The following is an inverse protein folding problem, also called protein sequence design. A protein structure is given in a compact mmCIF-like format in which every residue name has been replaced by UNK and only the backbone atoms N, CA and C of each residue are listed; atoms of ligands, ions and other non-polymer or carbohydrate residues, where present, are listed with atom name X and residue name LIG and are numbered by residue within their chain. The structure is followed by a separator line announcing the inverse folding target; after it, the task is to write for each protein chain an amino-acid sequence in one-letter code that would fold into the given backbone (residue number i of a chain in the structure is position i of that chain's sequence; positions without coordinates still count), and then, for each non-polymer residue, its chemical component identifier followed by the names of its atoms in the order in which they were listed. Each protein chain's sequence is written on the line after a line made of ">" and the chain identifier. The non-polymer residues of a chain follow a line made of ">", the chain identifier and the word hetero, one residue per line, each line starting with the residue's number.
data_IF_677871690560
#
_entry.id   IF_677871690560
#
_cell.length_a   1.000
_cell.length_b   1.000
_cell.length_c   1.000
_cell.angle_alpha   90.00
_cell.angle_beta   90.00
_cell.angle_gamma   90.00
#
_symmetry.space_group_name_H-M   'P 1'
#
loop_
_entity.id
_entity.type
_entity.pdbx_description
1 polymer ?
#
# COMPACT_ATOMS: atom_id res chain seq x y z
N UNK A 1 4.24 12.09 38.91
CA UNK A 1 5.23 10.59 38.50
C UNK A 1 5.75 11.68 37.27
N UNK A 2 7.34 11.14 36.69
CA UNK A 2 7.52 11.52 35.15
C UNK A 2 6.91 9.85 34.48
N UNK A 3 6.94 9.79 33.35
CA UNK A 3 6.83 9.30 32.19
C UNK A 3 8.32 8.86 32.25
N UNK A 4 8.55 7.31 32.21
CA UNK A 4 9.48 6.94 31.89
C UNK A 4 10.14 6.73 30.48
N UNK A 5 11.68 7.32 30.38
CA UNK A 5 11.57 7.35 28.89
C UNK A 5 11.18 6.52 28.07
N UNK A 6 11.74 5.30 28.08
CA UNK A 6 11.39 3.99 27.14
C UNK A 6 9.82 3.84 26.66
N UNK A 7 8.39 4.21 27.73
CA UNK A 7 7.53 4.27 27.89
C UNK A 7 7.01 5.45 26.78
N UNK A 8 7.82 6.61 26.95
CA UNK A 8 7.27 7.57 25.78
C UNK A 8 7.95 7.36 24.95
N UNK A 9 9.01 6.63 24.51
CA UNK A 9 9.45 5.86 22.68
C UNK A 9 8.15 4.78 22.42
N UNK A 10 7.64 3.86 23.15
CA UNK A 10 6.76 2.80 22.82
C UNK A 10 5.19 4.07 22.60
N UNK A 11 5.21 4.93 23.03
CA UNK A 11 3.96 6.13 22.71
C UNK A 11 3.93 6.57 21.40
N UNK A 12 5.15 7.09 21.23
CA UNK A 12 5.75 7.53 19.96
C UNK A 12 5.50 6.90 19.15
N UNK A 13 6.15 5.63 18.97
CA UNK A 13 5.90 4.76 18.16
C UNK A 13 4.08 4.13 17.81
N UNK A 14 3.67 4.12 18.70
CA UNK A 14 2.45 3.26 18.39
C UNK A 14 1.79 4.70 17.89
N UNK A 15 2.23 6.41 18.27
CA UNK A 15 1.51 7.67 17.23
C UNK A 15 1.75 7.22 15.80
N UNK A 16 2.90 6.63 15.59
CA UNK A 16 3.70 6.81 14.30
C UNK A 16 3.00 5.43 13.42
N UNK A 17 2.70 4.24 14.08
CA UNK A 17 1.96 3.49 13.39
C UNK A 17 0.75 3.64 13.28
N UNK A 18 0.25 4.39 13.73
CA UNK A 18 -1.33 5.08 13.41
C UNK A 18 -1.09 5.76 12.10
N UNK A 19 -0.28 6.69 11.95
CA UNK A 19 -0.02 7.37 11.53
C UNK A 19 -0.17 7.19 9.76
N UNK A 20 0.77 6.31 10.35
CA UNK A 20 1.29 5.12 8.68
C UNK A 20 -0.06 4.42 8.47
N UNK A 21 -1.24 3.94 9.37
CA UNK A 21 -2.56 3.97 8.55
C UNK A 21 -3.38 4.62 8.24
N UNK A 22 -3.41 5.80 8.95
CA UNK A 22 -4.32 6.57 8.24
C UNK A 22 -3.49 7.24 6.55
N UNK A 23 -2.19 7.01 6.39
CA UNK A 23 -1.37 7.53 5.05
C UNK A 23 -2.30 6.50 4.32
N UNK A 24 -1.48 4.93 4.73
CA UNK A 24 -2.10 4.33 3.72
C UNK A 24 -3.89 3.57 3.55
N UNK A 25 -4.31 4.53 4.97
CA UNK A 25 -5.92 3.94 4.13
C UNK A 25 -6.44 5.35 2.35
N UNK A 26 -5.65 6.85 3.15
CA UNK A 26 -5.57 7.40 2.28
C UNK A 26 -5.02 7.41 0.80
N UNK A 27 -4.00 6.28 0.70
CA UNK A 27 -3.22 6.13 -0.34
C UNK A 27 -4.11 5.02 -1.07
N UNK A 28 -4.67 4.09 -0.50
CA UNK A 28 -5.96 3.03 -1.52
C UNK A 28 -7.06 4.03 -2.08
N UNK A 29 -7.27 5.14 -1.46
CA UNK A 29 -8.08 5.80 -1.88
C UNK A 29 -7.61 6.36 -3.22
N UNK A 30 -6.81 6.60 -3.60
CA UNK A 30 -5.85 7.13 -4.85
C UNK A 30 -6.13 6.31 -5.50
N UNK A 31 -5.52 4.79 -5.68
CA UNK A 31 -5.87 3.80 -6.16
C UNK A 31 -7.33 3.27 -7.00
N UNK A 32 -8.25 3.31 -6.32
CA UNK A 32 -9.47 3.21 -6.00
C UNK A 32 -9.66 4.23 -7.40
N UNK A 33 -9.79 5.21 -7.05
CA UNK A 33 -9.90 7.09 -7.87
C UNK A 33 -9.43 6.79 -9.27
N UNK A 34 -8.30 6.70 -9.56
CA UNK A 34 -7.24 5.94 -10.62
C UNK A 34 -7.98 4.96 -11.23
N UNK A 35 -8.42 3.64 -10.47
CA UNK A 35 -8.99 2.58 -11.66
C UNK A 35 -10.37 3.13 -12.05
N UNK A 36 -11.07 4.25 -10.93
CA UNK A 36 -12.84 4.60 -11.68
C UNK A 36 -12.33 5.40 -12.71
N UNK A 37 -11.51 6.08 -12.50
CA UNK A 37 -10.85 7.30 -13.74
C UNK A 37 -10.43 6.66 -15.19
N UNK A 38 -10.07 5.52 -15.29
CA UNK A 38 -9.32 4.81 -16.42
C UNK A 38 -10.69 3.98 -16.60
N UNK A 39 -11.42 3.45 -16.35
CA UNK A 39 -12.94 2.35 -17.02
C UNK A 39 -13.47 3.58 -17.21
N UNK A 40 -13.69 4.74 -16.98
CA UNK A 40 -14.63 6.11 -17.41
C UNK A 40 -14.11 6.28 -18.45
N UNK A 41 -12.43 6.27 -19.01
CA UNK A 41 -11.84 6.52 -19.95
C UNK A 41 -11.73 5.99 -20.88
N UNK A 42 -11.63 4.74 -20.56
CA UNK A 42 -12.09 3.43 -21.51
C UNK A 42 -13.21 3.30 -22.09
N UNK A 43 -14.72 3.78 -21.41
CA UNK A 43 -16.14 4.15 -22.00
C UNK A 43 -16.05 5.06 -22.74
N UNK A 44 -15.60 6.50 -22.38
CA UNK A 44 -15.14 7.48 -23.29
C UNK A 44 -15.24 6.91 -24.80
N UNK A 45 -13.73 6.53 -24.47
CA UNK A 45 -13.30 6.05 -25.59
C UNK A 45 -13.31 5.25 -26.56
N UNK A 46 -14.12 4.35 -26.45
CA UNK A 46 -14.96 3.72 -26.94
C UNK A 46 -16.26 4.16 -27.61
N UNK A 47 -16.71 5.06 -27.07
CA UNK A 47 -17.94 6.03 -27.29
C UNK A 47 -17.38 6.60 -28.78
N UNK A 48 -16.37 7.42 -28.19
CA UNK A 48 -15.63 8.61 -29.65
C UNK A 48 -15.36 7.48 -30.73
N UNK A 49 -15.26 6.31 -30.80
CA UNK A 49 -14.64 5.44 -31.58
C UNK A 49 -15.67 4.41 -32.00
N UNK A 50 -16.60 4.51 -31.52
CA UNK A 50 -17.86 3.83 -32.01
C UNK A 50 -18.77 4.78 -33.34
N UNK A 51 -18.32 5.69 -32.38
CA UNK A 51 -19.75 7.57 -33.27
C UNK A 51 -18.81 7.34 -34.54
N UNK A 52 -17.45 7.30 -34.93
CA UNK A 52 -16.79 7.67 -36.19
C UNK A 52 -16.76 6.31 -37.09
N UNK A 53 -17.07 5.30 -36.55
CA UNK A 53 -17.27 4.17 -37.40
C UNK A 53 -18.79 4.03 -38.32
N UNK A 54 -19.34 4.55 -37.47
CA UNK A 54 -21.05 4.46 -37.93
C UNK A 54 -21.15 5.58 -39.16
N UNK A 55 -20.39 6.50 -39.28
CA UNK A 55 -20.39 7.49 -40.31
C UNK A 55 -20.14 6.76 -41.32
N UNK A 56 -19.08 5.64 -41.45
CA UNK A 56 -18.73 5.13 -42.70
C UNK A 56 -19.04 3.99 -43.89
N UNK A 57 -20.45 3.83 -43.15
CA UNK A 57 -20.77 2.50 -43.76
C UNK A 57 -22.08 2.99 -44.79
N UNK A 58 -22.53 3.86 -44.62
CA UNK A 58 -24.07 4.32 -45.79
C UNK A 58 -23.39 4.37 -47.04
N UNK A 59 -22.84 4.23 -47.51
CA UNK A 59 -23.67 3.03 -48.82
C UNK A 59 -25.43 3.02 -49.12
N UNK A 60 -26.23 3.68 -48.96
CA UNK A 60 -27.18 3.30 -48.71
C UNK A 60 -28.08 4.51 -49.45
N UNK A 61 -28.23 4.36 -51.20
CA UNK A 61 -29.05 5.29 -52.00
C UNK A 61 -30.43 5.67 -51.07
N UNK A 62 -30.33 6.61 -50.75
CA UNK A 62 -31.93 7.12 -50.16
C UNK A 62 -31.95 8.44 -51.23
N UNK A 63 -32.48 8.80 -52.49
CA UNK A 63 -33.36 9.58 -52.73
C UNK A 63 -34.78 9.90 -52.28
N UNK A 64 -34.36 11.12 -52.12
CA UNK A 64 -35.45 12.05 -51.95
C UNK A 64 -36.45 11.66 -50.81
N UNK A 65 -36.65 12.68 -49.83
CA UNK A 65 -38.05 13.11 -49.48
C UNK A 65 -37.84 13.99 -48.16
N UNK A 66 -37.84 15.54 -48.02
CA UNK A 66 -38.15 16.64 -47.75
C UNK A 66 -38.36 16.66 -46.08
N UNK A 67 -37.61 17.41 -45.04
CA UNK A 67 -37.79 17.41 -43.73
C UNK A 67 -39.09 17.74 -43.27
N UNK A 68 -39.70 16.96 -42.55
CA UNK A 68 -40.56 17.55 -41.42
C UNK A 68 -40.40 16.95 -39.40
N UNK A 69 -40.13 17.79 -39.02
CA UNK A 69 -40.43 17.52 -37.17
C UNK A 69 -40.38 16.32 -36.57
N UNK A 70 -39.44 15.70 -36.64
CA UNK A 70 -38.72 15.16 -35.11
C UNK A 70 -37.59 15.51 -34.45
N UNK A 71 -37.06 16.47 -34.21
CA UNK A 71 -35.45 16.77 -33.59
C UNK A 71 -35.23 15.46 -32.60
N UNK A 72 -35.09 14.80 -33.30
CA UNK A 72 -34.00 13.48 -32.57
C UNK A 72 -32.80 14.11 -32.59
N UNK A 73 -32.62 15.37 -31.66
CA UNK A 73 -31.47 16.20 -30.64
C UNK A 73 -30.77 15.29 -30.14
N UNK A 74 -30.06 14.31 -30.98
CA UNK A 74 -28.78 14.08 -30.39
C UNK A 74 -28.50 14.93 -29.38
N UNK A 75 -28.14 14.88 -28.09
CA UNK A 75 -27.36 15.35 -27.55
C UNK A 75 -26.66 16.17 -27.60
N UNK A 76 -26.33 17.35 -27.85
CA UNK A 76 -25.42 18.71 -27.92
C UNK A 76 -24.16 18.19 -27.42
N UNK A 77 -24.04 17.24 -26.22
CA UNK A 77 -23.10 17.02 -25.38
C UNK A 77 -22.56 15.51 -25.69
N UNK A 78 -22.38 14.90 -27.04
CA UNK A 78 -21.67 14.46 -27.84
C UNK A 78 -20.78 14.80 -28.99
N UNK A 79 -20.30 15.72 -28.90
CA UNK A 79 -19.63 16.23 -30.33
C UNK A 79 -18.27 15.39 -29.39
N UNK A 80 -17.41 14.95 -31.06
CA UNK A 80 -16.48 14.35 -30.61
C UNK A 80 -15.39 15.10 -30.12
N UNK A 81 -15.69 16.74 -30.04
CA UNK A 81 -14.50 17.36 -29.47
C UNK A 81 -14.99 17.58 -27.94
N UNK A 82 -16.24 17.46 -27.56
CA UNK A 82 -16.20 17.37 -26.04
C UNK A 82 -15.93 16.42 -25.79
N UNK A 83 -15.68 14.96 -26.12
CA UNK A 83 -15.37 13.99 -25.50
C UNK A 83 -13.59 13.88 -25.67
N UNK A 84 -12.93 14.45 -26.77
CA UNK A 84 -11.84 14.28 -26.52
C UNK A 84 -11.13 15.15 -25.36
N UNK A 85 -11.78 16.42 -25.22
CA UNK A 85 -11.81 17.34 -24.10
C UNK A 85 -11.58 16.77 -22.72
N UNK A 86 -12.69 15.64 -22.79
CA UNK A 86 -13.39 14.95 -21.05
C UNK A 86 -12.32 14.00 -21.49
N UNK A 87 -11.27 13.51 -22.13
CA UNK A 87 -10.52 12.23 -21.80
C UNK A 87 -8.81 13.22 -21.99
N UNK A 88 -9.00 14.56 -22.35
CA UNK A 88 -7.76 15.19 -21.59
C UNK A 88 -7.57 15.65 -20.29
N UNK A 89 -9.12 15.83 -19.90
CA UNK A 89 -9.44 16.32 -18.43
C UNK A 89 -9.41 14.97 -17.31
N UNK A 90 -9.49 13.62 -17.84
CA UNK A 90 -9.24 12.62 -16.87
C UNK A 90 -7.44 12.40 -17.00
N UNK A 91 -7.14 12.84 -18.11
CA UNK A 91 -5.32 12.02 -18.31
C UNK A 91 -4.72 12.93 -16.95
N UNK A 92 -5.26 14.13 -17.09
CA UNK A 92 -4.68 15.13 -16.18
C UNK A 92 -5.08 14.83 -15.03
N UNK A 93 -6.34 14.35 -14.53
CA UNK A 93 -6.60 13.98 -13.31
C UNK A 93 -5.85 12.83 -12.70
N UNK A 94 -5.62 11.53 -13.76
CA UNK A 94 -4.72 10.77 -13.29
C UNK A 94 -3.18 11.01 -13.12
N UNK A 95 -2.20 12.39 -13.72
CA UNK A 95 -1.22 12.78 -13.11
C UNK A 95 -1.57 13.31 -11.74
N UNK A 96 -2.26 14.06 -11.49
CA UNK A 96 -2.70 14.50 -10.30
C UNK A 96 -2.41 13.84 -9.05
N UNK A 97 -3.26 12.45 -9.45
CA UNK A 97 -3.23 11.39 -8.71
C UNK A 97 -2.07 10.44 -8.14
N UNK A 98 -1.41 10.23 -9.71
CA UNK A 98 -0.29 9.68 -9.09
C UNK A 98 0.79 10.67 -8.81
N UNK A 99 1.07 11.75 -8.45
CA UNK A 99 1.95 12.63 -8.43
C UNK A 99 1.40 12.53 -6.60
N UNK A 100 0.08 12.85 -6.70
CA UNK A 100 -0.47 12.30 -4.89
C UNK A 100 -0.05 11.38 -4.08
N UNK A 101 0.28 10.26 -4.52
CA UNK A 101 0.74 8.59 -4.59
C UNK A 101 2.16 9.00 -4.32
N UNK A 102 2.56 9.60 -5.48
CA UNK A 102 4.49 10.08 -5.08
C UNK A 102 4.91 10.97 -3.72
N UNK A 103 4.04 11.97 -3.33
CA UNK A 103 3.83 12.55 -2.12
C UNK A 103 3.58 11.38 -0.91
N UNK A 104 2.78 10.48 -0.91
CA UNK A 104 2.37 9.62 -0.03
C UNK A 104 3.61 8.80 0.37
N UNK A 105 4.78 8.37 -0.86
CA UNK A 105 5.89 7.83 -0.42
C UNK A 105 6.48 8.15 0.26
N UNK A 106 6.65 9.60 -0.02
CA UNK A 106 7.71 10.48 1.21
C UNK A 106 6.89 10.66 2.41
N UNK A 107 5.77 10.96 2.83
CA UNK A 107 4.96 10.67 3.46
C UNK A 107 5.96 9.63 4.82
N UNK A 108 5.70 8.44 4.30
CA UNK A 108 5.46 7.14 4.92
C UNK A 108 7.35 7.11 4.96
N UNK A 109 8.16 7.75 4.06
CA UNK A 109 9.85 7.85 4.55
C UNK A 109 10.31 8.36 5.39
N UNK A 110 9.02 9.89 5.86
CA UNK A 110 9.40 10.71 7.09
C UNK A 110 8.81 10.00 8.10
N UNK A 111 7.92 9.08 7.91
CA UNK A 111 7.44 8.10 9.25
C UNK A 111 9.13 7.12 9.61
N UNK A 112 8.89 6.62 8.79
CA UNK A 112 10.07 5.56 8.81
C UNK A 112 11.55 6.75 9.48
N UNK A 113 11.70 7.95 9.09
CA UNK A 113 12.88 8.10 9.37
C UNK A 113 12.80 8.69 11.65
N UNK A 114 11.74 9.61 11.23
CA UNK A 114 11.20 9.44 12.63
C UNK A 114 11.15 8.35 13.78
N UNK A 115 10.59 7.28 13.46
CA UNK A 115 11.00 6.15 14.33
C UNK A 115 12.20 5.52 14.25
N UNK A 116 12.96 5.68 13.21
CA UNK A 116 14.68 5.22 13.39
C UNK A 116 15.26 6.65 14.60
N UNK A 117 14.77 7.49 14.26
CA UNK A 117 15.08 8.93 15.04
C UNK A 117 15.17 8.06 16.69
N UNK A 118 13.62 7.70 17.10
CA UNK A 118 12.85 6.82 18.29
C UNK A 118 14.00 5.51 18.42
N UNK A 119 14.27 5.02 17.81
CA UNK A 119 15.39 3.81 17.44
C UNK A 119 16.65 4.06 18.29
N UNK A 120 17.26 4.80 17.74
CA UNK A 120 18.30 5.44 18.02
C UNK A 120 18.26 6.14 19.81
N UNK A 121 17.26 6.86 19.87
CA UNK A 121 17.33 7.54 21.24
C UNK A 121 17.06 6.43 22.20
N UNK A 122 16.28 4.98 22.20
CA UNK A 122 16.36 4.04 23.32
C UNK A 122 17.15 2.95 23.08
N UNK A 123 18.14 3.00 22.14
CA UNK A 123 19.39 1.93 21.87
C UNK A 123 20.37 2.78 23.06
N UNK A 124 20.44 4.07 22.96
CA UNK A 124 21.11 4.94 23.66
C UNK A 124 21.02 4.76 25.06
N UNK A 125 19.18 4.52 25.66
CA UNK A 125 18.94 4.34 26.84
C UNK A 125 19.39 2.77 27.21
N UNK A 126 19.32 1.76 26.62
CA UNK A 126 19.74 0.36 26.85
C UNK A 126 21.42 0.34 27.06
N UNK A 127 21.97 0.98 26.45
CA UNK A 127 23.21 0.77 26.29
C UNK A 127 24.15 2.25 26.33
N UNK A 128 24.47 2.76 27.34
CA UNK A 128 24.89 4.40 27.51
C UNK A 128 26.23 4.55 27.16
N UNK A 129 26.97 3.66 27.45
CA UNK A 129 28.85 3.49 27.24
C UNK A 129 28.88 2.94 25.89
N UNK A 130 28.09 2.66 24.90
CA UNK A 130 28.17 2.15 23.41
C UNK A 130 28.25 3.74 22.78
N UNK A 131 29.79 4.30 22.42
CA UNK A 131 29.80 5.55 21.56
C UNK A 131 29.51 4.96 20.30
N UNK A 132 28.71 5.11 19.46
CA UNK A 132 28.38 5.08 18.07
C UNK A 132 28.97 5.83 17.53
N UNK A 133 30.41 5.33 16.70
CA UNK A 133 30.57 6.50 15.28
C UNK A 133 29.72 6.00 14.49
N UNK A 134 28.56 6.94 14.03
CA UNK A 134 27.87 7.26 13.06
C UNK A 134 29.03 7.46 12.02
N UNK A 135 29.18 6.67 10.88
CA UNK A 135 29.64 6.91 9.64
C UNK A 135 28.58 8.05 8.83
N UNK A 136 28.39 9.41 9.04
CA UNK A 136 27.92 10.08 8.13
C UNK A 136 28.64 9.56 6.34
N UNK A 137 27.38 8.53 5.37
CA UNK A 137 28.21 8.58 4.20
C UNK A 137 27.29 9.73 3.39
N UNK A 138 27.93 10.80 3.29
CA UNK A 138 27.53 12.04 2.79
C UNK A 138 28.28 11.58 0.94
N UNK A 139 27.67 11.30 0.18
CA UNK A 139 27.68 11.21 -1.40
C UNK A 139 28.93 12.09 -1.81
N UNK A 140 29.57 11.80 -2.38
CA UNK A 140 30.34 12.57 -3.53
C UNK A 140 30.54 11.22 -4.78
N UNK A 141 30.27 11.69 -5.72
CA UNK A 141 30.84 11.47 -7.02
C UNK A 141 31.01 12.33 -7.92
N UNK A 142 31.64 12.39 -8.94
CA UNK A 142 32.05 10.76 -9.66
C UNK A 142 33.38 11.16 -10.35
N UNK A 143 34.10 10.30 -10.45
CA UNK A 143 35.70 10.11 -11.31
C UNK A 143 35.57 8.76 -12.24
N UNK A 144 35.03 8.42 -13.37
CA UNK A 144 35.36 7.41 -14.17
C UNK A 144 37.04 7.24 -14.50
N UNK A 145 37.59 6.33 -14.62
CA UNK A 145 36.91 5.33 -16.17
C UNK A 145 37.40 4.25 -16.72
N UNK A 146 37.51 4.10 -17.80
CA UNK A 146 36.60 2.92 -18.76
C UNK A 146 38.23 1.40 -18.64
N UNK A 147 37.26 0.85 -18.48
CA UNK A 147 38.19 -0.18 -19.80
C UNK A 147 36.83 -1.43 -19.87
N UNK A 148 36.50 -1.83 -21.22
CA UNK A 148 36.38 -3.02 -21.71
C UNK A 148 36.44 -4.49 -21.32
N UNK A 149 35.55 -5.59 -21.21
CA UNK A 149 35.88 -6.68 -22.24
C UNK A 149 34.62 -7.50 -22.19
N UNK A 150 34.16 -7.79 -22.89
CA UNK A 150 33.19 -8.58 -23.70
C UNK A 150 33.14 -9.81 -23.38
N UNK A 151 32.63 -10.75 -23.21
CA UNK A 151 31.98 -11.60 -23.75
C UNK A 151 30.79 -12.96 -23.33
N UNK A 152 29.91 -13.17 -23.86
CA UNK A 152 29.47 -14.70 -24.18
C UNK A 152 27.82 -14.71 -23.24
N UNK A 153 27.11 -14.54 -24.16
CA UNK A 153 25.35 -15.66 -23.89
C UNK A 153 25.99 -17.14 -23.73
N UNK A 154 25.24 -17.53 -22.61
CA UNK A 154 24.25 -18.79 -23.16
C UNK A 154 23.29 -19.18 -22.05
N UNK A 155 22.30 -19.37 -22.29
CA UNK A 155 20.93 -19.56 -21.76
C UNK A 155 20.21 -20.67 -21.01
N UNK A 156 20.01 -20.94 -19.54
CA UNK A 156 19.49 -22.34 -19.66
C UNK A 156 17.79 -22.79 -19.76
N UNK A 157 17.88 -23.92 -20.28
CA UNK A 157 16.49 -24.57 -20.63
C UNK A 157 15.70 -24.92 -19.72
N UNK A 158 14.14 -24.89 -20.03
CA UNK A 158 13.36 -25.58 -18.91
C UNK A 158 13.01 -26.97 -19.50
N UNK A 159 12.57 -27.36 -18.51
CA UNK A 159 12.67 -28.99 -18.77
C UNK A 159 10.74 -28.57 -18.55
N UNK A 160 9.84 -28.96 -19.72
CA UNK A 160 8.66 -29.64 -19.71
C UNK A 160 8.30 -31.25 -19.09
N UNK A 161 7.24 -30.62 -18.01
CA UNK A 161 6.94 -32.38 -17.49
C UNK A 161 5.30 -32.11 -17.98
N UNK A 162 4.65 -32.53 -18.73
CA UNK A 162 3.42 -32.64 -18.88
C UNK A 162 2.54 -34.20 -17.85
N UNK A 163 1.92 -34.41 -17.44
CA UNK A 163 0.99 -34.76 -16.92
C UNK A 163 -0.18 -34.71 -17.00
N UNK A 164 -1.67 -35.54 -17.46
CA UNK A 164 -2.72 -35.63 -17.64
C UNK A 164 -3.56 -35.71 -16.52
N UNK A 165 -4.54 -35.32 -15.89
CA UNK A 165 -5.88 -35.72 -15.74
C UNK A 165 -6.14 -36.75 -14.85
N UNK A 166 -6.50 -36.21 -14.18
CA UNK A 166 -8.05 -36.95 -13.61
C UNK A 166 -9.38 -36.68 -13.30
N UNK A 167 -10.04 -36.51 -13.53
CA UNK A 167 -11.26 -36.06 -12.78
C UNK A 167 -11.67 -36.66 -11.72
N UNK A 168 -12.25 -36.25 -10.58
CA UNK A 168 -13.21 -36.66 -9.34
C UNK A 168 -14.14 -35.81 -8.72
N UNK A 169 -15.28 -35.99 -9.08
CA UNK A 169 -16.23 -35.15 -8.29
C UNK A 169 -16.36 -35.94 -7.66
N UNK A 170 -16.30 -35.41 -5.76
CA UNK A 170 -16.68 -35.41 -4.60
C UNK A 170 -17.75 -34.43 -3.94
N UNK A 171 -19.02 -35.06 -3.65
CA UNK A 171 -19.64 -33.65 -3.25
C UNK A 171 -19.48 -33.43 -1.74
N UNK A 172 -19.53 -32.50 -0.81
CA UNK A 172 -19.36 -31.88 0.28
C UNK A 172 -20.15 -32.27 1.62
N UNK A 173 -20.12 -33.48 2.28
CA UNK A 173 -20.69 -33.70 3.18
C UNK A 173 -20.36 -32.23 4.71
N UNK A 174 -21.75 -31.81 4.82
CA UNK A 174 -21.40 -31.20 5.98
C UNK A 174 -21.25 -31.90 7.02
N UNK A 175 -19.90 -31.38 7.46
CA UNK A 175 -19.35 -31.54 9.47
C UNK A 175 -19.91 -30.07 9.94
N UNK A 176 -20.94 -30.25 10.99
CA UNK A 176 -21.01 -29.44 11.65
C UNK A 176 -19.41 -28.98 13.14
N UNK A 177 -18.98 -28.17 12.41
CA UNK A 177 -17.65 -28.07 13.30
C UNK A 177 -18.32 -27.04 14.21
N UNK A 178 -18.32 -27.17 15.98
CA UNK A 178 -18.48 -26.70 17.35
C UNK A 178 -16.99 -26.12 16.82
N UNK A 179 -17.68 -24.64 17.03
CA UNK A 179 -16.37 -23.53 16.74
C UNK A 179 -15.51 -24.15 18.07
N UNK A 180 -14.31 -23.84 17.89
CA UNK A 180 -13.33 -24.21 19.16
C UNK A 180 -13.79 -23.23 20.34
N UNK A 181 -13.74 -23.32 21.55
CA UNK A 181 -13.95 -22.47 23.00
C UNK A 181 -12.98 -22.21 22.99
N UNK A 182 -12.07 -20.90 22.59
CA UNK A 182 -11.20 -20.25 22.94
C UNK A 182 -11.30 -20.08 24.37
N UNK A 183 -9.85 -20.76 25.29
CA UNK A 183 -10.02 -20.82 25.92
C UNK A 183 -9.12 -19.36 26.52
N UNK A 184 -9.85 -18.73 26.71
CA UNK A 184 -9.12 -17.08 27.56
C UNK A 184 -8.71 -17.81 28.61
N UNK A 185 -7.18 -18.03 27.98
CA UNK A 185 -6.25 -18.27 29.41
C UNK A 185 -6.38 -17.26 30.68
N UNK A 186 -7.03 -16.85 31.26
CA UNK A 186 -6.63 -16.24 32.48
C UNK A 186 -5.21 -16.07 32.82
N UNK A 187 -4.30 -15.37 32.00
CA UNK A 187 -3.06 -14.63 32.49
C UNK A 187 -2.92 -14.11 33.71
N UNK A 188 -4.00 -13.35 33.97
CA UNK A 188 -3.95 -12.52 35.09
C UNK A 188 -4.36 -13.05 36.55
N UNK A 189 -4.74 -14.54 36.64
CA UNK A 189 -4.84 -14.96 37.89
C UNK A 189 -3.90 -15.95 38.80
N UNK A 190 -2.58 -15.10 38.28
CA UNK A 190 -1.23 -15.73 38.99
C UNK A 190 -0.22 -14.67 39.13
N UNK A 191 -0.32 -13.54 39.25
CA UNK A 191 0.22 -12.00 39.75
C UNK A 191 0.45 -11.91 40.78
N UNK A 192 0.70 -11.87 41.93
CA UNK A 192 0.23 -11.50 43.22
C UNK A 192 0.54 -9.88 43.09
N UNK A 193 1.14 -9.14 42.42
CA UNK A 193 1.35 -7.81 42.58
C UNK A 193 0.77 -7.22 41.26
N UNK A 194 -0.30 -6.00 40.70
CA UNK A 194 -0.20 -5.35 39.82
C UNK A 194 0.10 -4.26 39.06
N UNK A 195 1.60 -4.38 39.80
CA UNK A 195 2.37 -3.40 39.67
C UNK A 195 3.51 -3.82 39.21
N UNK A 196 3.83 -4.96 39.28
CA UNK A 196 4.69 -6.26 38.16
C UNK A 196 4.38 -6.32 37.01
N UNK A 197 2.75 -6.41 36.64
CA UNK A 197 2.25 -6.64 35.12
C UNK A 197 2.56 -5.64 34.43
N UNK A 198 2.94 -4.33 35.37
CA UNK A 198 3.00 -2.83 34.45
C UNK A 198 4.16 -3.01 33.77
N UNK A 199 5.04 -3.02 34.64
CA UNK A 199 6.07 -2.72 34.44
C UNK A 199 6.40 -2.98 32.95
N UNK A 200 7.08 -2.32 32.15
CA UNK A 200 7.47 -2.80 31.14
C UNK A 200 9.41 -2.26 30.48
N UNK A 201 9.46 -3.58 30.93
CA UNK A 201 11.41 -3.43 31.00
C UNK A 201 11.59 -2.70 29.94
N UNK A 202 13.00 -2.01 30.20
CA UNK A 202 13.59 -0.83 29.10
C UNK A 202 14.09 -2.33 28.16
N UNK A 203 14.62 -3.08 27.91
CA UNK A 203 15.29 -4.41 27.30
C UNK A 203 14.10 -4.61 26.57
N UNK A 204 12.70 -4.86 26.77
CA UNK A 204 11.35 -5.07 26.06
C UNK A 204 10.70 -4.00 25.55
N UNK A 205 10.69 -2.83 25.84
CA UNK A 205 10.19 -2.13 24.85
C UNK A 205 11.44 -1.82 23.67
N UNK A 206 13.03 -1.89 24.28
CA UNK A 206 13.75 -1.19 22.94
C UNK A 206 13.58 -2.64 21.81
N UNK A 207 13.16 -3.94 22.27
CA UNK A 207 12.93 -4.86 21.38
C UNK A 207 11.99 -4.66 20.46
N UNK A 208 11.01 -4.30 21.17
CA UNK A 208 9.94 -4.00 20.14
C UNK A 208 9.60 -2.85 19.21
N UNK A 209 10.87 -1.64 19.59
CA UNK A 209 11.28 -0.43 18.81
C UNK A 209 11.65 -1.49 17.61
N UNK A 210 12.84 -1.86 17.70
CA UNK A 210 13.61 -2.42 16.72
C UNK A 210 12.79 -3.05 15.81
N UNK A 211 11.94 -4.28 16.19
CA UNK A 211 10.85 -4.73 15.76
C UNK A 211 10.01 -4.39 15.13
N UNK A 212 9.16 -3.30 15.39
CA UNK A 212 8.26 -2.08 14.88
C UNK A 212 9.42 -1.31 13.67
N UNK A 213 10.20 -1.04 13.77
CA UNK A 213 10.57 -0.02 12.97
C UNK A 213 11.60 -1.24 11.62
N UNK A 214 12.21 -2.14 11.85
CA UNK A 214 12.50 -3.48 10.99
C UNK A 214 10.75 -3.68 10.10
N UNK A 215 9.76 -3.72 10.50
CA UNK A 215 8.73 -4.60 9.51
C UNK A 215 8.25 -3.27 8.49
N UNK A 216 8.60 -1.73 9.17
CA UNK A 216 8.00 -0.66 8.51
C UNK A 216 8.95 -0.37 7.38
N UNK A 217 10.43 -0.32 7.56
CA UNK A 217 11.45 -0.32 6.46
C UNK A 217 11.18 -1.29 5.41
N UNK A 218 10.60 -2.50 5.75
CA UNK A 218 10.45 -3.23 5.00
C UNK A 218 9.32 -3.34 3.81
N UNK A 219 8.29 -2.84 4.63
CA UNK A 219 6.89 -2.30 4.30
C UNK A 219 7.19 -1.38 3.12
N UNK A 220 8.49 -0.32 3.47
CA UNK A 220 8.13 1.11 2.81
C UNK A 220 9.32 0.94 1.76
N UNK A 221 9.93 -0.23 1.54
CA UNK A 221 11.06 -0.56 0.60
C UNK A 221 10.12 -1.46 -0.81
N UNK A 222 8.94 -2.31 -0.24
CA UNK A 222 8.39 -3.08 -0.60
C UNK A 222 6.95 -1.89 -1.38
N UNK A 223 6.65 -0.69 -0.97
CA UNK A 223 5.74 0.11 -1.83
C UNK A 223 6.32 0.98 -2.55
N UNK A 224 7.56 1.03 -2.36
CA UNK A 224 8.67 1.64 -3.19
C UNK A 224 8.74 0.80 -4.31
N UNK A 225 9.15 -0.60 -4.39
CA UNK A 225 8.97 -1.45 -5.50
C UNK A 225 7.94 -1.69 -6.09
N UNK A 226 6.89 -1.37 -5.33
CA UNK A 226 5.86 -1.32 -6.07
C UNK A 226 5.41 -0.20 -7.34
N UNK A 227 5.77 0.83 -6.90
CA UNK A 227 5.67 1.95 -7.77
C UNK A 227 6.78 1.91 -8.86
N UNK A 228 7.98 2.10 -8.40
CA UNK A 228 9.24 2.45 -9.34
C UNK A 228 9.74 1.24 -10.06
N UNK A 229 9.05 -0.22 -9.39
CA UNK A 229 9.49 -1.17 -10.24
C UNK A 229 8.78 -2.00 -11.44
N UNK A 230 8.69 -0.87 -12.46
CA UNK A 230 8.41 -0.85 -13.44
C UNK A 230 6.70 -1.42 -13.89
N UNK A 231 5.88 -1.66 -12.38
CA UNK A 231 4.84 -2.29 -12.80
C UNK A 231 3.78 -1.49 -12.38
N UNK A 232 3.92 0.17 -12.83
CA UNK A 232 3.04 1.29 -12.85
C UNK A 232 3.47 2.13 -14.36
N UNK A 233 2.78 0.81 -15.16
CA UNK A 233 2.96 1.58 -16.68
C UNK A 233 1.74 1.77 -17.32
N UNK A 234 1.24 2.93 -17.36
CA UNK A 234 -0.14 3.04 -18.02
C UNK A 234 0.53 3.55 -19.34
N UNK A 235 0.10 2.78 -20.42
CA UNK A 235 0.33 2.31 -21.94
C UNK A 235 -0.77 3.19 -22.38
N UNK A 236 -0.90 4.06 -23.09
CA UNK A 236 -2.20 4.77 -23.69
C UNK A 236 -2.51 4.22 -25.08
N UNK A 237 -1.47 3.36 -25.37
CA UNK A 237 -1.67 2.12 -26.33
C UNK A 237 -3.09 0.85 -26.11
N UNK A 238 -2.20 0.44 -24.60
CA UNK A 238 -3.37 -0.77 -24.45
C UNK A 238 -4.04 -0.56 -22.89
N UNK A 239 -4.98 0.27 -22.96
CA UNK A 239 -5.84 0.95 -21.77
C UNK A 239 -6.27 -0.30 -20.72
N UNK A 240 -6.22 -1.50 -21.43
CA UNK A 240 -7.05 -2.22 -20.92
C UNK A 240 -6.16 -3.08 -20.14
N UNK A 241 -4.71 -3.57 -20.54
CA UNK A 241 -3.48 -3.98 -19.67
C UNK A 241 -3.28 -2.68 -18.66
N UNK A 242 -3.33 -1.28 -19.02
CA UNK A 242 -3.32 -0.63 -17.77
C UNK A 242 -4.04 -0.53 -16.83
N UNK A 243 -5.71 -0.98 -17.06
CA UNK A 243 -6.40 -0.78 -15.90
C UNK A 243 -5.86 -2.21 -14.82
N UNK A 244 -6.16 -3.13 -15.93
CA UNK A 244 -5.25 -4.65 -14.88
C UNK A 244 -4.40 -4.45 -14.21
N UNK A 245 -3.21 -3.44 -14.56
CA UNK A 245 -2.04 -2.95 -13.69
C UNK A 245 -1.94 -2.47 -12.36
N UNK A 246 -3.02 -1.58 -12.66
CA UNK A 246 -2.86 -0.36 -11.75
C UNK A 246 -3.99 -1.32 -10.53
N UNK A 247 -4.92 -2.06 -11.03
CA UNK A 247 -5.95 -2.76 -10.28
C UNK A 247 -4.78 -3.82 -9.34
N UNK A 248 -4.04 -4.34 -9.93
CA UNK A 248 -3.05 -5.66 -9.68
C UNK A 248 -2.30 -4.96 -8.45
N UNK A 249 -1.69 -3.64 -8.51
CA UNK A 249 -0.82 -2.55 -7.60
C UNK A 249 -1.73 -2.48 -6.52
N UNK A 250 -3.27 -1.87 -6.93
CA UNK A 250 -4.05 -1.93 -5.71
C UNK A 250 -4.19 -2.77 -4.68
N UNK A 251 -4.41 -3.89 -4.98
CA UNK A 251 -4.78 -4.82 -4.46
C UNK A 251 -3.46 -5.66 -3.61
N UNK A 252 -2.26 -5.43 -4.44
CA UNK A 252 -0.80 -5.38 -3.78
C UNK A 252 -0.70 -4.74 -2.65
N UNK A 253 -1.06 -3.03 -3.08
CA UNK A 253 -0.67 -2.06 -2.06
C UNK A 253 -1.39 -1.86 -0.46
N UNK A 254 -2.50 -2.70 -0.98
CA UNK A 254 -3.55 -3.10 0.21
C UNK A 254 -3.14 -4.04 1.28
N UNK A 255 -2.45 -5.27 1.06
CA UNK A 255 -2.29 -6.06 1.80
C UNK A 255 -1.22 -6.36 2.91
N UNK A 256 -0.27 -5.02 2.88
CA UNK A 256 0.72 -4.60 3.58
C UNK A 256 1.53 -5.63 4.61
N UNK A 257 1.86 -7.16 3.25
CA UNK A 257 3.03 -8.43 3.99
C UNK A 257 3.52 -8.01 5.09
N UNK A 258 4.50 -6.96 4.66
CA UNK A 258 5.37 -6.95 5.75
C UNK A 258 5.01 -6.48 7.22
N UNK A 259 4.09 -5.67 8.09
CA UNK A 259 3.52 -5.67 8.75
C UNK A 259 2.88 -7.04 9.41
N UNK A 260 3.08 -6.90 10.60
CA UNK A 260 3.00 -7.93 11.78
C UNK A 260 1.87 -7.32 12.54
N UNK A 261 0.49 -7.12 12.56
CA UNK A 261 -0.56 -6.36 13.88
C UNK A 261 -0.17 -6.75 14.65
N UNK A 262 -0.52 -7.82 15.17
CA UNK A 262 0.13 -8.62 16.43
C UNK A 262 1.17 -8.28 17.16
N UNK A 263 2.30 -8.18 16.76
CA UNK A 263 2.96 -6.91 17.52
C UNK A 263 2.54 -5.50 17.98
N UNK A 264 2.09 -4.54 16.89
CA UNK A 264 1.72 -3.48 17.31
C UNK A 264 0.60 -3.68 18.10
N UNK A 265 -0.22 -4.65 17.94
CA UNK A 265 -1.42 -5.04 19.02
C UNK A 265 -0.56 -5.16 20.77
N UNK A 266 0.12 -6.17 20.34
CA UNK A 266 0.54 -6.54 22.11
C UNK A 266 1.41 -5.38 23.07
N UNK A 267 2.00 -4.34 21.88
CA UNK A 267 2.40 -2.95 22.08
C UNK A 267 1.48 -1.98 23.06
N UNK A 268 0.29 -2.06 22.29
CA UNK A 268 -0.72 -1.29 22.39
C UNK A 268 -1.57 -1.67 23.59
N UNK A 269 -1.48 -2.87 23.93
CA UNK A 269 -2.09 -3.51 25.06
C UNK A 269 -1.07 -3.82 26.26
N UNK A 270 0.13 -3.28 25.67
CA UNK A 270 0.83 -2.88 27.36
C UNK A 270 0.88 -1.51 27.47
N UNK A 271 0.71 -1.15 26.48
CA UNK A 271 0.80 0.60 27.02
C UNK A 271 -0.63 0.85 27.35
N UNK A 272 -1.49 0.24 27.16
CA UNK A 272 -3.07 0.53 27.89
C UNK A 272 -2.97 -0.12 29.65
N UNK A 273 -2.46 -1.33 29.43
CA UNK A 273 -2.33 -2.13 31.11
C UNK A 273 -1.74 -0.71 32.15
N UNK A 274 -0.33 -0.47 31.28
CA UNK A 274 0.66 0.72 31.94
C UNK A 274 0.12 2.27 32.29
N UNK A 275 -0.93 2.60 31.58
CA UNK A 275 -2.20 3.65 31.68
C UNK A 275 -2.73 3.70 32.75
N UNK A 276 -3.72 2.36 32.67
CA UNK A 276 -4.58 2.49 33.60
C UNK A 276 -3.55 2.15 35.00
N UNK A 277 -2.30 1.08 34.99
CA UNK A 277 -2.21 1.17 36.82
C UNK A 277 -1.66 2.46 37.33
N UNK A 278 -1.09 3.43 36.28
CA UNK A 278 -0.28 4.97 36.29
C UNK A 278 -1.76 5.74 37.24
N UNK A 279 -2.64 5.67 36.31
CA UNK A 279 -3.92 5.84 36.96
C UNK A 279 -4.99 5.72 38.27
N UNK A 280 -4.62 4.28 37.98
CA UNK A 280 -4.80 3.79 40.00
C UNK A 280 -3.88 4.09 40.84
N UNK A 281 -2.81 4.28 40.39
CA UNK A 281 -1.37 4.66 41.32
C UNK A 281 -1.89 6.37 42.15
N UNK A 282 -2.13 6.63 40.57
CA UNK A 282 -3.00 8.55 41.23
C UNK A 282 -3.81 8.89 41.69
N UNK A 283 -4.76 8.25 42.32
CA UNK A 283 -5.83 8.26 42.84
C UNK A 283 -5.54 7.61 44.44
N UNK A 284 -4.37 7.07 44.86
CA UNK A 284 -4.16 6.77 45.83
C UNK A 284 -3.13 7.92 46.89
#
# INVERSE_FOLDING_TARGET
>A
MSTPNHITHLIRIDHLCKDWCSKHSRSCAYFSSILNILTQRKDTSNFLFSSNNANSSKNFSCTNLIPSSSHKNLPFALQPQSLSLLIYKQSHEIEEILTAIHSTLEEFEEIINLMNGILNQSNKLVNPNQVFLSTNTSSSSPESPKNTNSISSTPPTTPTKSSKKKKSKQSPKKSKSTPPKKQTINLFDNFDNPVDIADIPIITSNYYIVRIVEMYEKELCYKKNLIFGGCLKIDHNDEENGINNIKLISERWAVQPYLLFEVEEEIFDRIKIWKRVKEFEAMK
#
